data_IF_522834656726
#
_entry.id   IF_522834656726
#
_cell.length_a   1.000
_cell.length_b   1.000
_cell.length_c   1.000
_cell.angle_alpha   90.00
_cell.angle_beta   90.00
_cell.angle_gamma   90.00
#
_symmetry.space_group_name_H-M   'P 1'
#
loop_
_entity.id
_entity.type
_entity.pdbx_description
1 polymer ?
#
# COMPACT_ATOMS: atom_id res chain seq x y z
N UNK A 1 -6.09 -4.91 14.31
CA UNK A 1 -7.28 -3.72 13.27
C UNK A 1 -8.03 -4.96 12.78
N UNK A 2 -9.59 -5.07 12.22
CA UNK A 2 -9.60 -6.46 11.96
C UNK A 2 -9.84 -6.13 10.49
N UNK A 3 -10.05 -7.09 9.50
CA UNK A 3 -9.34 -7.24 8.22
C UNK A 3 -11.29 -6.91 7.49
N UNK A 4 -11.60 -5.24 6.98
CA UNK A 4 -12.58 -5.09 6.33
C UNK A 4 -12.88 -4.29 5.27
N UNK A 5 -13.49 -4.06 4.29
CA UNK A 5 -13.53 -3.15 3.24
C UNK A 5 -13.63 -1.68 3.83
N UNK A 6 -14.01 -1.44 4.85
CA UNK A 6 -14.19 0.19 5.42
C UNK A 6 -12.61 0.68 5.77
N UNK A 7 -11.88 -0.39 6.56
CA UNK A 7 -10.72 -0.15 6.68
C UNK A 7 -9.69 -0.20 5.67
N UNK A 8 -10.05 -0.97 4.35
CA UNK A 8 -9.38 -1.11 3.08
C UNK A 8 -9.69 -0.01 2.62
N UNK A 9 -10.70 0.69 2.53
CA UNK A 9 -10.98 2.20 1.65
C UNK A 9 -10.07 3.06 2.40
N UNK A 10 -10.34 3.38 4.09
CA UNK A 10 -9.21 4.37 4.65
C UNK A 10 -7.66 4.29 4.31
N UNK A 11 -7.19 2.81 4.39
CA UNK A 11 -5.76 2.67 3.86
C UNK A 11 -5.38 3.15 2.34
N UNK A 12 -6.69 2.94 1.64
CA UNK A 12 -6.77 3.25 0.20
C UNK A 12 -6.00 5.13 -0.03
N UNK A 13 -7.69 5.84 0.66
CA UNK A 13 -7.09 7.04 0.80
C UNK A 13 -6.18 7.41 1.13
N UNK A 14 -5.88 6.89 2.53
CA UNK A 14 -4.67 7.38 3.17
C UNK A 14 -3.56 7.70 2.31
N UNK A 15 -2.83 6.30 1.74
CA UNK A 15 -1.82 6.55 -0.11
C UNK A 15 -2.40 7.55 -0.86
N UNK A 16 -3.35 7.69 -1.41
CA UNK A 16 -3.87 8.43 -2.50
C UNK A 16 -3.60 10.10 -2.07
N UNK A 17 -3.97 10.27 -0.72
CA UNK A 17 -3.55 11.72 -0.15
C UNK A 17 -2.35 11.67 0.38
N UNK A 18 -1.19 10.86 0.80
CA UNK A 18 -0.17 11.21 0.71
C UNK A 18 0.96 11.10 -0.76
N UNK A 19 0.49 10.31 -1.11
CA UNK A 19 1.14 10.55 -3.24
C UNK A 19 0.53 11.66 -3.58
N UNK A 20 -0.45 12.26 -3.48
CA UNK A 20 -0.96 13.88 -4.04
C UNK A 20 0.26 14.62 -3.08
N UNK A 21 0.36 14.25 -1.81
CA UNK A 21 1.08 15.36 -1.14
C UNK A 21 2.58 15.65 -1.20
N UNK A 22 3.37 14.19 -1.81
CA UNK A 22 4.30 13.93 -2.51
C UNK A 22 4.71 14.32 -3.61
N UNK A 23 3.65 14.23 -4.43
CA UNK A 23 3.93 14.87 -5.75
C UNK A 23 4.17 16.24 -5.86
N UNK A 24 3.02 16.80 -4.89
CA UNK A 24 2.84 18.77 -4.74
C UNK A 24 4.10 19.20 -4.28
N UNK A 25 4.57 18.44 -3.29
CA UNK A 25 5.90 18.71 -2.73
C UNK A 25 7.00 18.69 -4.04
N UNK A 26 7.17 17.77 -4.90
CA UNK A 26 8.07 17.50 -5.50
C UNK A 26 8.00 19.10 -6.47
N UNK A 27 6.69 18.62 -7.27
CA UNK A 27 6.50 19.95 -8.08
C UNK A 27 7.13 21.72 -7.61
N UNK A 28 6.90 21.97 -6.10
CA UNK A 28 7.11 22.88 -5.20
C UNK A 28 8.44 23.40 -5.19
N UNK A 29 9.32 22.04 -5.22
CA UNK A 29 10.73 21.89 -5.42
C UNK A 29 11.56 21.75 -6.44
N UNK A 30 10.95 21.95 -8.08
CA UNK A 30 12.15 22.11 -8.52
C UNK A 30 12.03 20.82 -9.48
N UNK A 31 11.69 19.84 -8.66
CA UNK A 31 11.30 18.55 -9.72
C UNK A 31 13.07 17.49 -9.15
N UNK A 32 13.05 18.27 -8.15
CA UNK A 32 14.30 17.00 -7.11
C UNK A 32 13.35 15.99 -6.87
N UNK A 33 14.10 14.73 -7.81
CA UNK A 33 13.32 13.05 -7.85
C UNK A 33 12.88 12.54 -6.54
N UNK A 34 11.81 12.31 -6.24
CA UNK A 34 11.08 11.61 -4.70
C UNK A 34 12.39 10.85 -4.32
N UNK A 35 12.53 9.80 -5.51
CA UNK A 35 14.08 9.02 -5.25
C UNK A 35 14.82 9.64 -3.97
N UNK A 36 15.18 10.63 -4.00
CA UNK A 36 16.15 10.83 -2.88
C UNK A 36 15.45 11.46 -1.76
N UNK A 37 14.42 10.97 -1.32
CA UNK A 37 13.52 11.09 0.04
C UNK A 37 13.09 9.80 0.24
N UNK A 38 13.45 10.01 1.30
CA UNK A 38 13.09 9.01 2.75
C UNK A 38 11.29 8.47 2.35
N UNK A 39 10.80 9.35 1.59
CA UNK A 39 9.34 9.26 1.24
C UNK A 39 9.41 8.27 0.30
N UNK A 40 10.19 8.22 -0.20
CA UNK A 40 10.02 6.72 -1.89
C UNK A 40 10.10 5.63 -0.88
N UNK A 41 10.37 5.73 -0.42
CA UNK A 41 10.68 3.75 0.44
C UNK A 41 9.38 3.88 1.09
N UNK A 42 9.04 4.82 2.24
CA UNK A 42 8.00 4.89 2.98
C UNK A 42 6.45 4.75 1.61
N UNK A 43 6.60 5.51 0.75
CA UNK A 43 5.57 5.24 -0.12
C UNK A 43 5.21 3.76 -0.53
N UNK A 44 6.23 3.33 -0.63
CA UNK A 44 6.65 1.98 -1.61
C UNK A 44 5.68 0.81 -0.38
N UNK A 45 6.32 1.15 0.94
CA UNK A 45 5.76 0.13 2.11
C UNK A 45 4.46 0.39 2.39
N UNK A 46 4.20 1.28 2.05
CA UNK A 46 2.60 2.30 2.47
C UNK A 46 1.93 1.30 1.57
N UNK A 47 2.66 1.40 0.13
CA UNK A 47 1.70 0.45 -1.13
C UNK A 47 1.70 -0.88 -1.01
N UNK A 48 2.28 -1.18 -0.47
CA UNK A 48 2.68 -2.95 -0.23
C UNK A 48 1.62 -3.45 1.09
N UNK A 49 1.51 -2.89 1.81
CA UNK A 49 0.50 -2.68 2.86
C UNK A 49 -0.67 -2.86 2.37
N UNK A 50 -1.00 -1.93 1.87
CA UNK A 50 -2.22 -1.30 1.51
C UNK A 50 -3.14 -2.43 0.17
N UNK A 51 -1.96 -3.15 -0.65
CA UNK A 51 -2.14 -3.98 -1.59
C UNK A 51 -2.62 -5.56 -1.22
N UNK A 52 -1.39 -5.60 -0.03
CA UNK A 52 -1.70 -7.31 0.54
C UNK A 52 -2.98 -6.91 1.44
N UNK A 53 -2.97 -6.05 2.09
CA UNK A 53 -4.40 -5.81 3.00
C UNK A 53 -5.11 -6.51 2.30
N UNK A 54 -6.06 -5.70 0.61
CA UNK A 54 -6.70 -5.69 -0.39
C UNK A 54 -6.56 -6.93 -0.84
N UNK A 55 -5.62 -8.02 -0.90
CA UNK A 55 -5.37 -9.16 -1.26
C UNK A 55 -6.12 -10.20 -0.75
N UNK A 56 -5.58 -9.81 0.79
CA UNK A 56 -6.02 -10.93 1.49
C UNK A 56 -7.36 -10.65 1.79
N UNK A 57 -8.09 -9.53 2.00
CA UNK A 57 -9.61 -8.74 1.86
C UNK A 57 -10.38 -9.49 1.07
N UNK A 58 -9.94 -9.71 -0.48
CA UNK A 58 -10.67 -10.42 -1.34
C UNK A 58 -10.81 -12.16 -1.54
N UNK A 59 -9.90 -12.50 -0.83
CA UNK A 59 -9.61 -13.83 -0.66
C UNK A 59 -10.24 -14.21 0.51
N UNK A 60 -10.62 -13.25 2.13
CA UNK A 60 -11.33 -14.11 2.85
C UNK A 60 -12.61 -13.99 2.74
N UNK A 61 -13.74 -12.95 1.83
CA UNK A 61 -14.73 -12.10 1.52
C UNK A 61 -14.89 -12.16 -0.32
N UNK A 62 -15.76 -13.76 -0.43
CA UNK A 62 -16.22 -14.06 -2.10
C UNK A 62 -16.96 -13.20 -2.43
N UNK A 63 -17.89 -12.49 -1.68
CA UNK A 63 -18.84 -11.47 -2.37
C UNK A 63 -18.65 -10.18 -2.27
N UNK A 64 -16.78 -10.00 -2.55
CA UNK A 64 -16.42 -8.49 -2.33
C UNK A 64 -17.06 -7.69 -3.70
N UNK A 65 -16.94 -6.57 -3.42
CA UNK A 65 -17.42 -5.41 -4.66
C UNK A 65 -16.16 -5.76 -5.37
N UNK A 66 -16.83 -5.57 -7.27
CA UNK A 66 -16.05 -6.13 -8.43
C UNK A 66 -15.19 -4.16 -8.50
N UNK A 67 -15.28 -3.49 -7.37
CA UNK A 67 -14.86 -1.96 -7.08
C UNK A 67 -13.72 -2.20 -6.41
N UNK A 68 -14.24 -2.79 -5.55
CA UNK A 68 -12.98 -2.76 -4.80
C UNK A 68 -11.36 -4.01 -5.36
N UNK A 69 -12.27 -4.98 -5.72
CA UNK A 69 -11.31 -5.88 -6.41
C UNK A 69 -10.26 -4.80 -7.69
N UNK A 70 -11.30 -4.31 -8.58
CA UNK A 70 -10.30 -3.13 -9.69
C UNK A 70 -9.00 -2.19 -8.86
N UNK A 71 -9.68 -1.50 -7.96
CA UNK A 71 -8.91 -0.81 -6.97
C UNK A 71 -7.71 -1.70 -6.51
N UNK A 72 -7.78 -3.09 -5.67
CA UNK A 72 -6.83 -3.82 -5.30
C UNK A 72 -6.15 -3.98 -6.66
N UNK A 73 -6.36 -4.40 -7.80
CA UNK A 73 -5.76 -4.58 -8.60
C UNK A 73 -4.77 -3.11 -9.45
N UNK A 74 -4.95 -2.26 -9.08
CA UNK A 74 -4.93 -0.98 -9.97
C UNK A 74 -3.68 -0.59 -9.11
N UNK A 75 -3.49 -0.77 -7.47
CA UNK A 75 -2.59 -0.51 -6.89
C UNK A 75 -1.57 -1.49 -6.92
N UNK A 76 -1.98 -2.84 -7.41
CA UNK A 76 -0.61 -4.01 -7.37
C UNK A 76 0.19 -3.70 -8.46
N UNK A 77 -0.41 -3.10 -9.81
CA UNK A 77 -0.21 -2.96 -10.70
C UNK A 77 1.39 -1.95 -10.28
N UNK A 78 0.57 -0.68 -9.65
CA UNK A 78 1.29 0.42 -9.40
C UNK A 78 2.34 -0.14 -8.41
N UNK A 79 2.36 -1.15 -7.58
CA UNK A 79 3.15 -2.07 -6.48
C UNK A 79 4.68 -2.88 -7.70
N UNK A 80 3.99 -3.14 -8.49
CA UNK A 80 4.95 -3.81 -9.31
C UNK A 80 6.25 -3.08 -9.93
N UNK A 81 5.48 -1.64 -10.37
CA UNK A 81 6.47 -0.36 -10.70
C UNK A 81 7.59 -0.59 -9.58
N UNK A 82 7.41 -0.19 -8.36
CA UNK A 82 7.97 -0.12 -6.98
C UNK A 82 8.16 -0.60 -6.28
N UNK A 83 8.61 -2.03 -6.60
CA UNK A 83 8.34 -2.89 -5.58
C UNK A 83 9.85 -3.22 -5.05
N UNK A 84 11.00 -2.87 -6.00
CA UNK A 84 12.29 -2.61 -5.68
C UNK A 84 12.74 -1.51 -4.41
N UNK A 85 11.71 -0.75 -4.47
CA UNK A 85 11.90 0.34 -3.32
C UNK A 85 11.10 0.40 -2.05
N UNK A 86 10.84 -1.07 -2.14
CA UNK A 86 10.04 -1.42 -0.76
C UNK A 86 11.52 -1.85 -0.09
N UNK A 87 11.19 -1.17 1.73
CA UNK A 87 12.66 -1.45 2.28
C UNK A 87 12.98 -2.95 2.65
N UNK A 88 14.34 -3.35 2.08
CA UNK A 88 14.71 -4.66 2.58
C UNK A 88 15.01 -5.38 4.41
N UNK A 89 14.65 -4.53 4.80
CA UNK A 89 15.32 -4.76 5.88
C UNK A 89 14.05 -5.42 6.99
N UNK A 90 13.33 -5.45 7.00
CA UNK A 90 11.91 -6.52 7.02
C UNK A 90 11.15 -7.57 6.27
N UNK A 91 10.99 -8.21 6.79
CA UNK A 91 10.67 -9.62 5.80
C UNK A 91 9.77 -8.89 5.19
N UNK A 92 9.86 -8.92 3.66
CA UNK A 92 8.35 -8.22 2.69
C UNK A 92 7.11 -8.43 2.53
N UNK A 93 5.65 -7.80 2.84
CA UNK A 93 4.44 -8.28 3.20
C UNK A 93 3.95 -8.93 2.31
N UNK A 94 4.32 -8.93 1.48
CA UNK A 94 3.47 -10.17 0.63
C UNK A 94 4.41 -11.75 1.05
N UNK A 95 5.39 -11.86 1.48
CA UNK A 95 6.26 -12.88 1.74
C UNK A 95 5.47 -13.28 3.22
N UNK A 96 4.83 -12.69 3.89
CA UNK A 96 4.26 -12.85 5.43
C UNK A 96 2.88 -13.40 5.56
N UNK A 97 3.08 -14.62 6.64
CA UNK A 97 2.26 -14.93 6.43
C UNK A 97 1.22 -14.86 6.85
N UNK A 98 -0.16 -15.27 7.27
CA UNK A 98 -1.89 -14.40 7.84
C UNK A 98 -1.72 -13.91 9.21
N UNK A 99 -0.77 -14.83 10.21
CA UNK A 99 -1.00 -14.93 11.67
C UNK A 99 0.52 -13.71 11.51
N UNK A 100 1.29 -13.96 10.70
CA UNK A 100 2.57 -12.50 10.88
C UNK A 100 1.78 -10.97 10.19
N UNK A 101 1.29 -11.20 9.46
CA UNK A 101 0.86 -9.49 9.00
C UNK A 101 -0.61 -9.33 10.08
N UNK A 102 -1.53 -9.91 10.49
CA UNK A 102 -2.75 -10.11 11.69
C UNK A 102 -1.76 -9.53 12.67
N UNK A 103 -0.30 -10.21 13.53
CA UNK A 103 0.44 -9.68 14.35
C UNK A 103 0.44 -8.14 14.55
N UNK A 104 1.29 -7.39 12.89
CA UNK A 104 1.49 -6.27 12.48
C UNK A 104 0.37 -5.31 12.77
N UNK A 105 -1.07 -5.70 12.09
CA UNK A 105 -2.30 -4.73 12.34
C UNK A 105 -3.01 -4.86 13.76
N UNK A 106 -2.14 -5.92 14.87
CA UNK A 106 -2.35 -5.61 16.03
C UNK A 106 -1.56 -4.87 17.34
N UNK A 107 -0.62 -4.14 16.60
CA UNK A 107 0.32 -3.59 17.67
C UNK A 107 -0.51 -2.00 17.82
#
# INVERSE_FOLDING_TARGET
>A
MALTVQNFIKFANYYNQTAMLMSAICVQKGGIAMENYVGRFYAADVLEFVVEYGRRLIKSNPNISPEIVSLVERFGAQFDQVRDLATPTQKPIHEMTLAEFEKLMNI
#
